data_IF_629422121418
#
_entry.id   IF_629422121418
#
_cell.length_a   1.000
_cell.length_b   1.000
_cell.length_c   1.000
_cell.angle_alpha   90.00
_cell.angle_beta   90.00
_cell.angle_gamma   90.00
#
_symmetry.space_group_name_H-M   'P 1'
#
loop_
_entity.id
_entity.type
_entity.pdbx_description
1 polymer ?
#
# COMPACT_ATOMS: atom_id res chain seq x y z
N UNK A 1 -1.73 6.98 4.64
CA UNK A 1 -3.23 7.29 4.64
C UNK A 1 -4.33 6.04 5.12
N UNK A 2 -4.61 7.30 6.14
CA UNK A 2 -5.61 6.11 7.04
C UNK A 2 -6.84 6.92 7.31
N UNK A 3 -8.11 6.07 6.86
CA UNK A 3 -9.41 6.86 7.17
C UNK A 3 -9.57 6.50 8.75
N UNK A 4 -9.79 7.46 9.42
CA UNK A 4 -10.20 6.97 11.10
C UNK A 4 -11.58 6.28 11.60
N UNK A 5 -11.74 5.95 12.75
CA UNK A 5 -12.19 5.05 13.41
C UNK A 5 -13.41 6.19 13.30
N UNK A 6 -14.83 5.54 12.92
CA UNK A 6 -16.38 6.08 12.87
C UNK A 6 -16.23 7.57 11.54
N UNK A 7 -15.68 7.42 10.94
CA UNK A 7 -15.88 8.11 8.73
C UNK A 7 -16.49 7.23 7.95
N UNK A 8 -16.82 6.04 8.55
CA UNK A 8 -16.88 5.02 7.30
C UNK A 8 -18.52 4.52 8.03
N UNK A 9 -19.60 4.43 6.95
CA UNK A 9 -20.91 3.90 7.38
C UNK A 9 -19.96 2.08 7.48
N UNK A 10 -21.19 1.75 8.39
CA UNK A 10 -21.20 0.21 9.11
C UNK A 10 -20.88 -0.94 7.80
N UNK A 11 -22.04 -0.80 6.60
CA UNK A 11 -21.65 -1.81 5.48
C UNK A 11 -20.29 -1.61 4.64
N UNK A 12 -19.59 -0.27 4.61
CA UNK A 12 -18.39 -0.16 4.01
C UNK A 12 -17.05 -0.93 4.91
N UNK A 13 -16.90 -0.83 6.07
CA UNK A 13 -16.25 -1.48 7.26
C UNK A 13 -16.44 -2.66 7.40
N UNK A 14 -17.59 -3.27 7.41
CA UNK A 14 -17.67 -4.59 7.09
C UNK A 14 -17.49 -5.42 5.80
N UNK A 15 -17.93 -5.12 4.63
CA UNK A 15 -17.15 -5.46 3.45
C UNK A 15 -15.81 -5.01 3.17
N UNK A 16 -15.35 -3.91 3.81
CA UNK A 16 -13.36 -4.02 3.72
C UNK A 16 -12.70 -5.02 4.69
N UNK A 17 -13.77 -5.36 6.00
CA UNK A 17 -13.04 -6.78 6.55
C UNK A 17 -13.47 -7.87 6.30
N UNK A 18 -14.18 -8.15 4.97
CA UNK A 18 -14.49 -9.59 4.50
C UNK A 18 -13.32 -9.72 3.47
N UNK A 19 -13.32 -8.19 2.81
CA UNK A 19 -12.20 -8.49 1.65
C UNK A 19 -10.54 -8.30 1.91
N UNK A 20 -10.28 -7.95 3.18
CA UNK A 20 -9.16 -7.41 3.93
C UNK A 20 -8.74 -9.36 4.50
N UNK A 21 -9.93 -9.62 4.65
CA UNK A 21 -9.47 -11.33 5.64
C UNK A 21 -9.27 -12.42 3.92
N UNK A 22 -10.18 -12.14 3.06
CA UNK A 22 -9.54 -13.22 2.15
C UNK A 22 -8.65 -12.55 1.16
N UNK A 23 -7.93 -11.30 1.53
CA UNK A 23 -6.80 -10.79 1.01
C UNK A 23 -5.35 -11.32 1.68
N UNK A 24 -5.82 -11.54 2.96
CA UNK A 24 -4.88 -11.76 4.19
C UNK A 24 -4.91 -13.34 3.86
N UNK A 25 -5.80 -13.88 3.81
CA UNK A 25 -5.84 -15.51 3.75
C UNK A 25 -4.90 -15.76 2.52
N UNK A 26 -4.96 -15.21 1.41
CA UNK A 26 -4.46 -15.19 0.06
C UNK A 26 -3.24 -15.10 0.19
N UNK A 27 -2.43 -14.02 0.81
CA UNK A 27 -1.06 -13.55 1.07
C UNK A 27 -0.74 -14.57 2.12
N UNK A 28 -1.37 -15.14 3.62
CA UNK A 28 -0.63 -16.04 3.68
C UNK A 28 -0.01 -17.31 2.34
N UNK A 29 -1.38 -17.67 2.31
CA UNK A 29 -0.78 -19.03 0.99
C UNK A 29 -0.10 -19.05 0.66
N UNK A 30 0.30 -17.84 -0.13
CA UNK A 30 1.49 -17.47 -1.02
C UNK A 30 2.80 -17.00 -0.24
N UNK A 31 2.80 -16.77 0.97
CA UNK A 31 4.40 -16.36 1.62
C UNK A 31 4.98 -17.66 2.46
N UNK A 32 5.90 -17.85 1.44
CA UNK A 32 6.99 -18.67 2.26
C UNK A 32 8.06 -18.35 2.80
N UNK A 33 7.91 -19.59 4.07
CA UNK A 33 8.74 -19.23 4.75
C UNK A 33 10.27 -18.52 4.70
N UNK A 34 10.84 -18.54 3.96
CA UNK A 34 12.66 -17.44 3.17
C UNK A 34 11.65 -16.17 3.14
N UNK A 35 10.73 -15.90 2.76
CA UNK A 35 10.14 -14.50 2.50
C UNK A 35 9.43 -13.54 3.62
N UNK A 36 9.35 -14.69 4.90
CA UNK A 36 8.92 -13.55 5.80
C UNK A 36 9.77 -12.64 6.25
N UNK A 37 11.44 -12.70 6.19
CA UNK A 37 12.20 -11.32 6.59
C UNK A 37 11.68 -10.13 5.59
N UNK A 38 11.73 -10.57 4.45
CA UNK A 38 11.41 -9.96 3.42
C UNK A 38 10.37 -8.65 4.02
N UNK A 39 9.12 -9.71 3.99
CA UNK A 39 7.86 -9.27 4.73
C UNK A 39 7.79 -8.56 5.59
N UNK A 40 8.35 -8.97 6.72
CA UNK A 40 9.07 -7.92 7.69
C UNK A 40 9.38 -6.64 7.82
N UNK A 41 10.50 -6.63 7.36
CA UNK A 41 11.52 -5.37 6.63
C UNK A 41 10.34 -4.49 5.99
N UNK A 42 9.91 -5.17 4.98
CA UNK A 42 8.76 -4.07 4.31
C UNK A 42 7.45 -3.72 4.99
N UNK A 43 7.23 -4.47 5.87
CA UNK A 43 6.27 -3.77 6.73
C UNK A 43 6.58 -2.64 7.46
N UNK A 44 8.11 -2.98 8.22
CA UNK A 44 8.26 -1.68 8.88
C UNK A 44 9.05 -0.33 8.55
N UNK A 45 9.31 -0.72 7.19
CA UNK A 45 9.86 0.34 6.44
C UNK A 45 8.46 1.21 6.12
N UNK A 46 6.97 0.44 5.85
CA UNK A 46 6.12 0.93 6.03
C UNK A 46 5.85 1.74 7.25
N UNK A 47 5.62 1.05 8.20
CA UNK A 47 5.21 1.28 9.33
C UNK A 47 5.92 2.72 9.98
N UNK A 48 7.31 2.96 9.52
CA UNK A 48 8.30 4.06 9.88
C UNK A 48 7.83 5.26 8.81
N UNK A 49 7.85 4.54 7.71
CA UNK A 49 7.46 5.88 6.62
C UNK A 49 6.39 6.69 7.09
N UNK A 50 5.25 6.16 7.54
CA UNK A 50 3.99 6.24 7.78
C UNK A 50 3.66 7.22 9.07
N UNK A 51 4.78 7.23 10.09
CA UNK A 51 4.94 8.27 10.93
C UNK A 51 4.72 9.28 10.84
N UNK A 52 5.24 9.99 10.14
CA UNK A 52 5.53 11.27 9.53
C UNK A 52 3.98 11.77 8.23
N UNK A 53 3.21 12.31 9.07
CA UNK A 53 1.51 12.17 8.32
C UNK A 53 1.43 13.89 8.18
N UNK A 54 0.57 14.02 7.61
CA UNK A 54 -0.50 15.73 7.71
C UNK A 54 -1.69 15.40 7.62
N UNK A 55 -2.90 15.53 8.84
CA UNK A 55 -3.57 14.89 8.83
C UNK A 55 -4.76 15.86 8.12
N UNK A 56 -5.21 15.46 7.40
CA UNK A 56 -6.36 16.06 5.87
C UNK A 56 -8.29 15.73 6.35
N UNK A 57 -8.50 16.53 6.83
CA UNK A 57 -10.29 16.11 7.67
C UNK A 57 -10.03 14.44 7.81
N UNK A 58 -10.86 13.97 8.00
CA UNK A 58 -10.78 12.17 8.35
C UNK A 58 -9.89 11.29 8.07
N UNK A 59 -8.92 11.37 7.46
CA UNK A 59 -7.77 11.12 6.77
C UNK A 59 -6.28 11.59 6.71
N UNK A 60 -5.38 10.82 6.45
CA UNK A 60 -3.63 11.52 6.56
C UNK A 60 -2.99 11.55 5.32
N UNK A 61 -2.09 12.67 5.14
CA UNK A 61 -1.09 11.96 3.85
C UNK A 61 0.33 11.91 4.67
N UNK A 62 0.80 10.52 3.84
CA UNK A 62 2.19 10.55 4.22
C UNK A 62 2.64 9.42 3.43
N UNK A 63 3.73 9.28 3.12
CA UNK A 63 4.47 8.29 2.43
C UNK A 63 4.11 6.75 2.99
N UNK A 64 3.83 6.03 1.91
CA UNK A 64 2.84 4.29 2.23
C UNK A 64 4.18 3.38 1.98
N UNK A 65 4.62 3.72 0.42
CA UNK A 65 5.75 2.75 -0.31
C UNK A 65 4.81 1.53 -0.32
N UNK A 66 4.00 1.37 -0.79
CA UNK A 66 3.06 0.10 -0.63
C UNK A 66 3.30 -1.09 -2.24
N UNK A 67 3.38 0.37 -3.18
CA UNK A 67 4.25 -0.22 -4.74
C UNK A 67 5.17 -1.16 -4.75
N UNK A 68 6.44 -0.49 -3.70
CA UNK A 68 7.29 -1.22 -3.28
C UNK A 68 7.24 -2.48 -2.49
N UNK A 69 6.13 -2.83 -1.43
CA UNK A 69 5.83 -3.80 -0.69
C UNK A 69 4.92 -4.60 -1.86
N UNK A 70 4.20 -4.11 -2.71
CA UNK A 70 3.62 -4.99 -3.80
C UNK A 70 4.64 -5.57 -4.69
N UNK A 71 5.30 -4.99 -5.35
CA UNK A 71 6.61 -5.20 -6.26
C UNK A 71 7.55 -6.59 -5.75
N UNK A 72 7.73 -6.35 -5.09
CA UNK A 72 8.13 -7.50 -3.71
C UNK A 72 7.35 -8.69 -3.40
N UNK A 73 6.50 -8.15 -2.95
CA UNK A 73 5.83 -9.27 -1.78
C UNK A 73 4.49 -9.71 -2.48
N UNK A 74 4.24 -9.18 -3.99
CA UNK A 74 2.80 -9.51 -4.06
C UNK A 74 1.82 -9.88 -3.35
N UNK A 75 0.91 -11.05 -3.12
CA UNK A 75 -0.27 -10.86 -2.57
C UNK A 75 0.11 -11.17 -0.62
N UNK A 76 1.40 -11.37 -0.58
CA UNK A 76 1.84 -11.18 1.03
C UNK A 76 1.99 -9.64 1.33
N UNK A 77 1.95 -8.55 0.42
CA UNK A 77 1.67 -7.76 1.44
C UNK A 77 0.26 -6.98 1.49
N UNK A 78 -1.18 -8.18 1.57
CA UNK A 78 -1.77 -7.95 2.46
C UNK A 78 -1.56 -8.41 3.91
N UNK A 79 -0.92 -9.28 4.70
CA UNK A 79 -0.86 -9.79 5.46
C UNK A 79 0.11 -8.61 6.22
N UNK A 80 1.59 -8.40 5.40
CA UNK A 80 2.67 -7.89 5.80
C UNK A 80 2.20 -5.97 6.07
N UNK A 81 1.16 -5.41 5.48
CA UNK A 81 0.67 -3.99 5.53
C UNK A 81 -0.25 -4.29 6.50
N UNK A 82 -1.39 -5.29 6.91
CA UNK A 82 -2.54 -5.24 7.80
C UNK A 82 -1.40 -5.55 9.11
N UNK A 83 -0.35 -5.96 9.86
CA UNK A 83 -0.04 -6.16 10.71
C UNK A 83 1.17 -4.74 11.05
N UNK A 84 1.36 -3.99 10.01
CA UNK A 84 2.28 -2.53 10.35
C UNK A 84 0.59 -1.69 10.44
N UNK A 85 -0.13 -1.60 9.74
CA UNK A 85 -1.63 -1.10 10.17
C UNK A 85 -2.03 -1.20 11.94
N UNK A 86 -2.28 -2.63 12.19
CA UNK A 86 -2.48 -2.89 13.41
C UNK A 86 -1.51 -2.19 14.29
N UNK A 87 -0.14 -2.32 13.94
CA UNK A 87 0.78 -1.82 15.06
C UNK A 87 0.48 -0.43 15.32
N UNK A 88 0.19 0.28 14.20
CA UNK A 88 -0.40 2.03 13.83
C UNK A 88 -1.13 2.12 14.62
N UNK A 89 -2.12 1.33 14.44
CA UNK A 89 -3.64 1.88 15.31
C UNK A 89 -3.59 1.76 16.90
N UNK A 90 -2.90 0.47 17.40
CA UNK A 90 -2.58 0.37 19.30
C UNK A 90 -1.44 1.07 19.00
N UNK A 91 -0.78 1.54 19.00
CA UNK A 91 0.48 2.15 19.03
C UNK A 91 0.18 3.98 19.05
N UNK A 92 -0.09 4.29 17.99
CA UNK A 92 -0.11 6.06 17.88
C UNK A 92 -2.03 6.08 17.66
N UNK A 93 -2.96 5.47 17.35
CA UNK A 93 -4.16 5.38 17.58
C UNK A 93 -4.32 5.86 15.87
N UNK A 94 -3.82 5.48 15.01
CA UNK A 94 -3.73 5.88 13.33
C UNK A 94 -4.59 5.07 12.65
N UNK A 95 -5.74 5.67 12.15
CA UNK A 95 -7.22 4.96 11.40
C UNK A 95 -7.69 4.79 12.45
N UNK A 96 -8.05 3.18 13.00
CA UNK A 96 -8.31 2.47 14.33
C UNK A 96 -8.91 1.52 13.80
N UNK A 97 -9.27 0.40 14.67
CA UNK A 97 -9.77 -1.02 14.33
C UNK A 97 -10.68 -1.59 14.02
N UNK A 98 -11.97 -0.41 13.98
CA UNK A 98 -13.01 -0.74 13.58
C UNK A 98 -12.74 -0.78 11.86
N UNK A 99 -11.99 0.10 11.35
CA UNK A 99 -11.58 0.19 9.94
C UNK A 99 -10.08 -0.06 9.34
N UNK A 100 -10.16 -0.99 10.42
CA UNK A 100 -8.13 -1.99 9.86
C UNK A 100 -8.35 -2.79 8.55
N UNK A 101 -9.95 -3.33 8.49
CA UNK A 101 -9.84 -4.04 7.44
C UNK A 101 -10.13 -3.05 6.01
N UNK A 102 -10.91 -2.38 5.72
CA UNK A 102 -10.92 -1.31 4.93
C UNK A 102 -9.72 -0.64 4.31
N UNK A 103 -8.73 0.05 5.71
CA UNK A 103 -7.55 0.80 5.61
C UNK A 103 -6.25 -0.62 4.42
N UNK A 104 -6.63 -1.23 5.07
CA UNK A 104 -5.75 -2.66 4.14
C UNK A 104 -5.92 -3.05 3.16
N UNK A 105 -7.54 -3.04 2.80
CA UNK A 105 -7.93 -2.94 1.33
C UNK A 105 -7.14 -1.79 0.16
N UNK A 106 -7.70 -0.79 1.48
CA UNK A 106 -7.18 0.55 0.17
C UNK A 106 -5.69 0.29 0.04
N UNK A 107 -4.84 -0.03 0.67
CA UNK A 107 -3.22 0.46 0.97
C UNK A 107 -2.92 -1.14 -0.18
N UNK A 108 -3.68 -2.55 0.32
CA UNK A 108 -2.56 -3.08 -0.63
C UNK A 108 -3.07 -3.82 -1.64
N UNK A 109 -4.44 -3.75 -1.80
CA UNK A 109 -5.13 -4.02 -3.32
C UNK A 109 -4.26 -3.20 -4.29
N UNK A 110 -4.51 -2.01 -4.68
CA UNK A 110 -3.26 -1.04 -5.48
C UNK A 110 -1.54 -1.49 -5.63
N UNK A 111 -1.27 -1.95 -4.13
CA UNK A 111 -0.36 -2.68 -4.43
C UNK A 111 -0.22 -4.04 -5.41
N UNK A 112 -0.85 -5.08 -4.88
CA UNK A 112 -1.37 -6.17 -5.16
C UNK A 112 -1.34 -6.03 -7.04
N UNK A 113 -1.63 -5.14 -7.41
CA UNK A 113 -2.49 -4.77 -8.71
C UNK A 113 -1.03 -4.05 -9.69
N UNK A 114 -0.13 -3.28 -8.85
CA UNK A 114 1.12 -2.75 -9.46
C UNK A 114 2.28 -4.08 -9.68
N UNK A 115 1.88 -5.69 -8.22
CA UNK A 115 3.16 -6.31 -8.51
C UNK A 115 2.64 -6.77 -10.43
N UNK A 116 1.00 -7.41 -10.50
CA UNK A 116 1.17 -7.82 -11.85
C UNK A 116 1.34 -6.73 -12.98
N UNK A 117 0.78 -6.05 -13.09
CA UNK A 117 0.95 -4.79 -13.79
C UNK A 117 2.57 -4.71 -14.40
N UNK A 118 3.90 -4.61 -13.45
CA UNK A 118 5.04 -3.68 -13.35
C UNK A 118 5.92 -4.65 -13.00
N UNK A 119 5.83 -6.30 -12.13
CA UNK A 119 7.29 -6.98 -11.62
C UNK A 119 7.65 -7.54 -13.25
N UNK A 120 6.68 -8.15 -14.13
CA UNK A 120 6.90 -8.88 -15.40
C UNK A 120 8.05 -7.65 -16.19
N UNK A 121 7.64 -6.52 -16.39
CA UNK A 121 8.34 -5.62 -17.09
C UNK A 121 9.76 -5.12 -15.81
N UNK A 122 9.84 -4.78 -15.13
CA UNK A 122 11.21 -5.06 -13.64
C UNK A 122 11.89 -6.09 -14.43
N UNK A 123 11.67 -7.35 -14.36
CA UNK A 123 11.93 -8.43 -14.83
C UNK A 123 13.00 -8.54 -15.89
N UNK A 124 12.19 -8.02 -17.30
CA UNK A 124 12.86 -8.31 -17.97
C UNK A 124 14.04 -6.79 -18.58
N UNK A 125 13.77 -5.90 -17.67
CA UNK A 125 14.23 -4.65 -18.12
C UNK A 125 15.56 -4.46 -17.77
N UNK A 126 16.39 -3.90 -18.19
CA UNK A 126 18.10 -3.14 -17.62
C UNK A 126 17.73 -2.58 -16.19
N UNK A 127 18.41 -2.88 -15.06
CA UNK A 127 18.78 -1.82 -14.26
C UNK A 127 17.82 -0.61 -14.38
N UNK A 128 18.27 0.70 -15.13
CA UNK A 128 17.56 1.74 -15.05
C UNK A 128 16.32 1.97 -15.91
N UNK A 129 15.84 1.00 -16.92
CA UNK A 129 14.46 0.63 -17.37
C UNK A 129 13.45 0.53 -16.53
N UNK A 130 13.90 -0.32 -15.19
CA UNK A 130 13.15 -1.13 -14.27
C UNK A 130 13.06 -0.21 -13.47
N UNK A 131 13.62 0.89 -12.98
CA UNK A 131 13.77 2.02 -12.26
C UNK A 131 12.40 2.81 -12.72
N UNK A 132 12.50 2.89 -14.29
CA UNK A 132 11.10 3.61 -14.26
C UNK A 132 9.43 3.05 -14.21
N UNK A 133 9.77 1.54 -14.74
CA UNK A 133 8.50 0.62 -14.02
C UNK A 133 8.57 0.96 -12.54
N UNK A 134 9.48 0.73 -11.52
CA UNK A 134 9.23 1.02 -10.06
C UNK A 134 8.38 2.47 -9.72
N UNK A 135 9.29 3.03 -10.55
CA UNK A 135 8.79 4.62 -10.43
C UNK A 135 7.43 5.01 -10.42
N UNK A 136 6.86 4.01 -11.86
CA UNK A 136 5.50 4.08 -11.90
C UNK A 136 4.69 3.11 -11.10
N UNK A 137 4.96 2.14 -10.78
CA UNK A 137 4.23 1.35 -9.91
C UNK A 137 4.13 2.28 -8.00
N UNK A 138 5.51 2.65 -8.09
CA UNK A 138 5.28 3.92 -6.72
C UNK A 138 3.97 4.38 -6.78
N UNK A 139 4.14 5.98 -7.64
CA UNK A 139 2.89 6.80 -8.37
C UNK A 139 2.05 6.26 -8.13
N UNK A 140 1.79 5.52 -9.17
CA UNK A 140 0.83 4.51 -9.49
C UNK A 140 -0.11 3.66 -8.37
N UNK A 141 0.59 3.27 -7.79
CA UNK A 141 -0.25 2.51 -6.26
C UNK A 141 -0.73 3.60 -5.73
N UNK A 142 0.05 4.79 -5.32
CA UNK A 142 -0.65 5.83 -4.35
C UNK A 142 -1.66 6.20 -4.88
N UNK A 143 -1.63 6.46 -6.01
CA UNK A 143 -2.98 7.31 -7.30
C UNK A 143 -3.75 6.76 -6.46
N UNK A 144 -3.88 5.23 -6.74
CA UNK A 144 -5.09 4.09 -6.94
C UNK A 144 -5.66 4.61 -5.39
N UNK A 145 -4.72 4.21 -4.36
CA UNK A 145 -5.27 4.70 -2.92
C UNK A 145 -5.91 5.55 -2.46
N UNK A 146 -5.65 6.72 -3.01
CA UNK A 146 -6.18 7.56 -3.12
C UNK A 146 -7.10 7.78 -3.66
N UNK A 147 -7.60 7.67 -4.82
CA UNK A 147 -8.54 7.12 -5.30
C UNK A 147 -10.23 6.31 -4.70
N UNK A 148 -9.01 5.20 -4.17
CA UNK A 148 -10.32 4.14 -3.26
C UNK A 148 -10.58 4.63 -1.46
N UNK A 149 -9.57 5.61 -1.55
CA UNK A 149 -9.93 6.77 -0.31
C UNK A 149 -10.96 7.40 -0.49
N UNK A 150 -11.02 8.36 -1.79
CA UNK A 150 -12.01 9.13 -1.91
C UNK A 150 -13.43 8.47 -2.38
N UNK A 151 -13.26 7.09 -2.41
CA UNK A 151 -14.10 6.68 -3.38
C UNK A 151 -15.46 6.17 -1.76
N UNK A 152 -14.58 5.41 -1.07
CA UNK A 152 -14.53 4.87 0.22
C UNK A 152 -15.44 6.50 1.12
N UNK A 153 -14.61 7.18 1.16
CA UNK A 153 -15.28 8.42 1.85
C UNK A 153 -16.80 8.75 1.30
N UNK A 154 -16.74 9.02 -0.11
CA UNK A 154 -18.31 9.31 -1.23
C UNK A 154 -19.12 8.49 -1.20
N UNK A 155 -18.91 7.16 -0.68
CA UNK A 155 -19.83 6.12 -0.61
C UNK A 155 -20.57 6.43 0.80
N UNK A 156 -19.68 6.83 1.92
CA UNK A 156 -20.45 7.37 3.45
C UNK A 156 -21.29 8.54 3.12
N UNK A 157 -20.94 9.37 2.25
CA UNK A 157 -22.26 10.24 1.77
C UNK A 157 -21.23 11.71 1.45
N UNK A 158 -22.24 12.26 1.30
CA UNK A 158 -22.15 13.73 0.46
C UNK A 158 -21.52 14.82 1.45
N UNK A 159 -21.41 14.85 2.77
CA UNK A 159 -20.76 15.48 3.22
C UNK A 159 -18.99 15.48 3.28
N UNK A 160 -18.99 14.32 2.84
CA UNK A 160 -17.47 13.69 2.68
C UNK A 160 -16.61 13.79 1.16
N UNK A 161 -17.79 14.75 0.40
CA UNK A 161 -17.03 15.07 -0.97
C UNK A 161 -15.83 15.78 -0.76
N UNK A 162 -16.21 17.18 0.25
CA UNK A 162 -15.30 18.01 -0.03
C UNK A 162 -13.80 17.34 0.65
N UNK A 163 -13.52 16.47 1.34
CA UNK A 163 -12.69 16.06 1.72
C UNK A 163 -12.15 14.75 0.93
N UNK A 164 -12.83 14.24 0.76
CA UNK A 164 -12.68 12.95 -1.20
C UNK A 164 -11.79 14.11 -1.87
N UNK A 165 -12.05 14.96 -2.28
CA UNK A 165 -11.00 16.28 -3.32
C UNK A 165 -10.12 16.39 -2.86
N UNK A 166 -10.08 17.00 -1.72
CA UNK A 166 -8.68 17.54 -0.77
C UNK A 166 -7.36 16.32 -0.78
N UNK A 167 -8.77 14.89 -0.32
CA UNK A 167 -6.97 13.81 -0.18
C UNK A 167 -6.61 13.91 -1.79
N UNK A 168 -7.19 13.78 -3.03
CA UNK A 168 -6.86 13.65 -4.22
C UNK A 168 -5.51 14.47 -4.81
N UNK A 169 -5.84 16.53 -4.00
CA UNK A 169 -4.91 17.02 -4.54
C UNK A 169 -3.74 16.88 -3.49
N UNK A 170 -3.96 16.57 -1.73
CA UNK A 170 -2.94 16.49 -1.21
C UNK A 170 -2.29 15.22 -1.29
N UNK A 171 -2.43 14.35 -2.23
CA UNK A 171 -1.32 13.31 -3.01
C UNK A 171 -0.47 13.75 -3.44
N UNK A 172 -1.10 14.80 -4.70
CA UNK A 172 0.10 14.94 -5.71
C UNK A 172 1.55 15.04 -5.54
N UNK A 173 2.12 15.90 -4.33
CA UNK A 173 3.61 15.58 -4.27
C UNK A 173 4.35 14.57 -3.72
N UNK A 174 3.04 13.93 -2.78
CA UNK A 174 3.83 12.72 -2.27
C UNK A 174 3.75 11.57 -3.33
N UNK A 175 2.99 11.56 -4.15
CA UNK A 175 3.25 10.82 -5.43
C UNK A 175 4.33 10.75 -6.06
N UNK A 176 4.90 11.86 -6.32
CA UNK A 176 6.04 11.88 -7.24
C UNK A 176 7.25 11.42 -6.48
N UNK A 177 7.06 11.17 -5.15
CA UNK A 177 8.11 11.05 -4.17
C UNK A 177 8.50 9.54 -3.53
N UNK A 178 7.42 9.10 -3.89
CA UNK A 178 7.29 6.97 -3.61
C UNK A 178 7.66 7.17 -5.01
N UNK A 179 7.31 7.90 -6.58
CA UNK A 179 7.80 7.36 -7.70
C UNK A 179 9.45 7.42 -7.62
N UNK A 180 10.04 8.42 -7.34
CA UNK A 180 11.16 8.82 -6.96
C UNK A 180 11.70 7.33 -5.96
N UNK A 181 11.42 7.84 -4.72
CA UNK A 181 12.04 6.22 -3.77
C UNK A 181 11.77 5.18 -4.24
N UNK A 182 10.42 4.71 -4.89
CA UNK A 182 10.44 3.14 -5.35
C UNK A 182 11.33 2.75 -6.57
N UNK A 183 11.49 3.90 -7.79
CA UNK A 183 12.33 3.91 -8.68
C UNK A 183 13.92 3.64 -8.00
N UNK A 184 14.45 4.30 -7.45
CA UNK A 184 15.53 4.35 -6.99
C UNK A 184 15.36 3.09 -5.99
N UNK A 185 14.98 2.19 -5.13
CA UNK A 185 14.60 1.16 -4.42
C UNK A 185 14.81 -0.21 -5.46
N UNK A 186 14.33 -0.13 -6.79
CA UNK A 186 13.91 -0.85 -7.70
C UNK A 186 15.55 -0.85 -7.96
N UNK A 187 15.69 0.46 -8.73
CA UNK A 187 16.99 -0.17 -9.67
C UNK A 187 18.18 -0.14 -8.70
N UNK A 188 18.18 0.32 -7.00
CA UNK A 188 18.92 -0.70 -6.42
C UNK A 188 19.10 -2.13 -6.12
N UNK A 189 17.91 -2.51 -6.17
CA UNK A 189 17.42 -3.69 -5.61
C UNK A 189 18.00 -5.18 -6.99
N UNK A 190 17.43 -4.40 -7.84
CA UNK A 190 17.99 -5.17 -9.75
C UNK A 190 19.21 -5.04 -9.52
N UNK A 191 20.52 -4.40 -9.29
CA UNK A 191 21.79 -4.35 -9.05
C UNK A 191 22.27 -5.49 -8.30
N UNK A 192 21.89 -5.70 -7.11
CA UNK A 192 22.03 -5.57 -6.02
C UNK A 192 21.96 -7.10 -5.45
N UNK A 193 19.94 -7.36 -5.66
CA UNK A 193 19.28 -8.36 -5.42
C UNK A 193 18.84 -8.99 -6.31
N UNK A 194 18.46 -9.44 -7.66
CA UNK A 194 17.55 -9.37 -8.45
C UNK A 194 16.72 -10.22 -8.74
N UNK A 195 16.88 -11.73 -7.37
CA UNK A 195 15.84 -12.53 -7.15
C UNK A 195 14.97 -11.69 -6.57
N UNK A 196 14.78 -10.66 -5.66
CA UNK A 196 13.72 -10.39 -4.91
C UNK A 196 12.60 -10.26 -6.25
N UNK A 197 12.64 -9.79 -7.63
CA UNK A 197 11.47 -10.12 -8.62
C UNK A 197 11.63 -11.03 -8.94
N UNK A 198 12.16 -12.39 -9.24
CA UNK A 198 12.11 -13.86 -9.69
C UNK A 198 10.92 -14.27 -9.64
N UNK A 199 10.48 -14.86 -10.71
CA UNK A 199 9.19 -15.63 -10.70
C UNK A 199 9.04 -17.01 -9.77
N UNK A 200 10.14 -17.79 -9.04
CA UNK A 200 10.19 -18.45 -8.26
C UNK A 200 9.99 -18.30 -6.51
N UNK A 201 10.01 -17.06 -6.65
CA UNK A 201 9.80 -16.45 -5.39
C UNK A 201 8.97 -16.03 -5.17
N UNK A 202 7.58 -16.53 -5.68
CA UNK A 202 6.21 -16.54 -5.24
C UNK A 202 5.24 -17.75 -6.02
N UNK A 203 5.69 -18.84 -6.20
CA UNK A 203 5.38 -20.00 -6.84
C UNK A 203 5.11 -20.69 -5.56
#
# INVERSE_FOLDING_TARGET
>A
MHIVDGALSNPVVIGGAFVAAGGIAMGLKRLPVERIPAAGVLSACFFVASLIHVPVGPTSVHLILNGMAGLVLGWAAFPALFVALLLQAVFFGFGGLTVLGVNTVLIAAPAVMMHYLCTPMIRSSAPSRAAIWGGFAGGASLALTGLLVAFALALTGDAFVPAAKLVIVAHLPVMVIEALLTGAAVMLARQVKPELFAPEAWA
#
